data_IF_600077473599
#
_entry.id   IF_600077473599
#
_cell.length_a   1.000
_cell.length_b   1.000
_cell.length_c   1.000
_cell.angle_alpha   90.00
_cell.angle_beta   90.00
_cell.angle_gamma   90.00
#
_symmetry.space_group_name_H-M   'P 1'
#
loop_
_entity.id
_entity.type
_entity.pdbx_description
1 polymer ?
#
# COMPACT_ATOMS: atom_id res chain seq x y z
N UNK A 1 -7.27 -10.89 8.17
CA UNK A 1 -8.19 -10.15 8.89
C UNK A 1 -9.39 -10.17 8.03
N UNK A 2 -9.76 -9.33 7.00
CA UNK A 2 -10.68 -8.76 6.41
C UNK A 2 -11.91 -9.67 5.97
N UNK A 3 -11.43 -11.02 6.15
CA UNK A 3 -12.53 -12.10 5.70
C UNK A 3 -13.54 -12.28 7.27
N UNK A 4 -12.71 -12.49 7.98
CA UNK A 4 -13.18 -12.82 9.63
C UNK A 4 -14.22 -11.37 9.91
N UNK A 5 -13.60 -10.22 9.81
CA UNK A 5 -14.09 -9.00 9.67
C UNK A 5 -15.64 -9.20 9.18
N UNK A 6 -15.65 -9.43 7.94
CA UNK A 6 -16.87 -9.63 7.01
C UNK A 6 -17.71 -10.82 7.83
N UNK A 7 -16.97 -11.63 8.06
CA UNK A 7 -18.53 -12.65 9.19
C UNK A 7 -18.76 -12.00 10.02
N UNK A 8 -18.34 -11.00 11.18
CA UNK A 8 -18.56 -10.53 12.01
C UNK A 8 -19.83 -9.46 11.51
N UNK A 9 -18.94 -8.82 10.55
CA UNK A 9 -20.30 -7.77 10.20
C UNK A 9 -21.70 -8.37 9.20
N UNK A 10 -21.44 -9.50 8.33
CA UNK A 10 -22.66 -10.30 8.15
C UNK A 10 -23.31 -10.81 9.32
N UNK A 11 -22.93 -10.95 10.40
CA UNK A 11 -23.47 -11.81 11.70
C UNK A 11 -24.35 -10.67 12.30
N UNK A 12 -24.03 -9.07 12.16
CA UNK A 12 -25.16 -8.37 12.70
C UNK A 12 -26.63 -8.24 11.60
N UNK A 13 -26.10 -8.31 10.38
CA UNK A 13 -27.88 -8.59 9.35
C UNK A 13 -27.77 -9.20 8.12
N UNK A 14 -29.09 -9.29 7.66
CA UNK A 14 -29.44 -10.17 6.39
C UNK A 14 -28.56 -9.83 5.39
N UNK A 15 -28.06 -8.46 5.05
CA UNK A 15 -27.50 -8.45 3.73
C UNK A 15 -26.27 -7.47 4.50
N UNK A 16 -24.87 -8.00 3.61
CA UNK A 16 -23.73 -7.27 3.83
C UNK A 16 -23.44 -6.76 2.25
N UNK A 17 -23.28 -5.25 2.11
CA UNK A 17 -22.69 -4.55 1.69
C UNK A 17 -21.65 -3.96 1.64
N UNK A 18 -20.59 -4.49 0.96
CA UNK A 18 -19.03 -3.97 0.90
C UNK A 18 -18.81 -2.82 0.18
N UNK A 19 -18.35 -1.82 0.65
CA UNK A 19 -17.73 -0.77 -0.11
C UNK A 19 -16.18 -0.64 -0.15
N UNK A 20 -15.74 -0.31 -1.48
CA UNK A 20 -14.15 -0.64 -1.94
C UNK A 20 -14.13 1.49 -2.26
N UNK A 21 -12.93 1.92 -2.12
CA UNK A 21 -12.74 2.96 -2.02
C UNK A 21 -12.06 3.08 -3.99
N UNK A 22 -11.99 3.96 -4.69
CA UNK A 22 -11.75 4.06 -6.15
C UNK A 22 -10.36 4.06 -6.14
N UNK A 23 -9.97 3.54 -7.16
CA UNK A 23 -8.58 3.90 -7.29
C UNK A 23 -8.39 5.32 -7.58
N UNK A 24 -9.20 6.18 -7.94
CA UNK A 24 -8.51 8.08 -7.55
C UNK A 24 -8.42 8.16 -6.04
N UNK A 25 -9.20 7.54 -5.76
CA UNK A 25 -9.65 7.49 -3.99
C UNK A 25 -8.25 7.69 -3.21
N UNK A 26 -7.91 6.40 -3.92
CA UNK A 26 -6.78 6.09 -3.29
C UNK A 26 -5.64 6.23 -3.58
N UNK A 27 -5.35 6.88 -4.88
CA UNK A 27 -3.93 7.49 -5.42
C UNK A 27 -3.90 9.30 -4.88
N UNK A 28 -5.38 9.83 -4.55
CA UNK A 28 -5.46 10.99 -4.13
C UNK A 28 -4.47 10.66 -2.05
N UNK A 29 -5.11 10.07 -1.97
CA UNK A 29 -4.97 9.68 -0.50
C UNK A 29 -3.22 8.72 -0.37
N UNK A 30 -3.45 7.98 -1.18
CA UNK A 30 -2.03 7.43 -0.41
C UNK A 30 -0.78 7.56 -1.18
N UNK A 31 -1.17 8.20 -2.02
CA UNK A 31 -0.25 8.66 -3.30
C UNK A 31 0.41 7.80 -4.04
N UNK A 32 -0.33 6.61 -3.94
CA UNK A 32 -0.03 5.23 -5.24
C UNK A 32 -0.95 4.78 -5.43
N UNK A 33 -0.84 3.55 -6.71
CA UNK A 33 -1.75 3.47 -7.42
C UNK A 33 -1.74 1.81 -6.55
N UNK A 34 -3.44 1.20 -6.40
CA UNK A 34 -3.59 -0.21 -5.71
C UNK A 34 -2.97 -1.23 -6.46
N UNK A 35 -2.13 -2.08 -5.73
CA UNK A 35 -1.79 -3.52 -6.14
C UNK A 35 -2.54 -4.26 -6.93
N UNK A 36 -4.06 -4.26 -6.60
CA UNK A 36 -5.03 -5.16 -7.01
C UNK A 36 -5.89 -3.95 -7.95
N UNK A 37 -5.77 -3.89 -9.19
CA UNK A 37 -7.08 -2.89 -9.58
C UNK A 37 -8.34 -3.02 -9.44
N UNK A 38 -9.28 -2.04 -8.95
CA UNK A 38 -10.40 -1.77 -8.66
C UNK A 38 -11.45 -3.31 -9.36
N UNK A 39 -11.52 -3.27 -10.48
CA UNK A 39 -12.44 -4.64 -10.70
C UNK A 39 -12.03 -6.35 -10.23
N UNK A 40 -10.62 -6.27 -10.27
CA UNK A 40 -10.36 -7.69 -9.32
C UNK A 40 -10.46 -7.46 -8.31
N UNK A 41 -10.42 -6.28 -7.39
CA UNK A 41 -11.01 -6.13 -5.98
C UNK A 41 -12.08 -6.52 -5.82
N UNK A 42 -13.48 -6.00 -6.62
CA UNK A 42 -15.08 -6.36 -7.04
C UNK A 42 -14.99 -7.91 -7.22
N UNK A 43 -14.55 -8.06 -7.99
CA UNK A 43 -14.58 -9.78 -8.58
C UNK A 43 -14.20 -10.57 -7.32
N UNK A 44 -12.85 -10.49 -6.59
CA UNK A 44 -12.26 -11.43 -5.09
C UNK A 44 -13.15 -11.25 -3.91
N UNK A 45 -13.74 -9.78 -3.85
CA UNK A 45 -14.92 -9.89 -2.47
C UNK A 45 -16.20 -9.83 -2.73
N UNK A 46 -17.06 -10.00 -4.12
CA UNK A 46 -17.81 -10.67 -4.68
C UNK A 46 -18.25 -11.90 -4.78
N UNK A 47 -16.51 -12.86 -4.73
CA UNK A 47 -16.55 -14.15 -4.57
C UNK A 47 -16.66 -14.94 -2.85
N UNK A 48 -16.95 -13.80 -2.06
CA UNK A 48 -16.42 -14.33 -0.97
C UNK A 48 -18.06 -13.91 -0.42
N UNK A 49 -17.96 -15.73 0.60
CA UNK A 49 -19.58 -16.36 1.14
C UNK A 49 -20.11 -15.17 2.39
N UNK A 50 -19.68 -14.42 2.87
CA UNK A 50 -20.13 -13.49 3.88
C UNK A 50 -20.71 -12.08 2.85
N UNK A 51 -19.96 -11.91 2.07
CA UNK A 51 -20.40 -10.32 1.15
C UNK A 51 -21.50 -10.49 0.02
N UNK A 52 -22.89 -10.18 0.26
CA UNK A 52 -23.75 -9.90 -0.31
C UNK A 52 -23.46 -9.22 -1.97
N UNK A 53 -22.81 -7.63 -1.49
CA UNK A 53 -22.92 -6.91 -2.39
C UNK A 53 -21.48 -6.34 -2.42
N UNK A 54 -21.23 -5.50 -3.39
CA UNK A 54 -19.81 -4.77 -3.40
C UNK A 54 -19.71 -3.61 -4.62
N UNK A 55 -19.68 -2.25 -3.95
CA UNK A 55 -19.99 -1.05 -4.03
C UNK A 55 -18.72 -0.48 -4.35
N UNK A 56 -18.49 0.54 -5.25
CA UNK A 56 -17.61 1.51 -5.67
C UNK A 56 -18.02 2.61 -4.44
N UNK A 57 -16.69 2.98 -3.85
CA UNK A 57 -16.80 4.67 -3.06
C UNK A 57 -16.27 5.86 -3.70
N UNK A 58 -16.71 6.99 -4.29
CA UNK A 58 -15.85 7.58 -5.36
C UNK A 58 -15.70 8.81 -4.46
N UNK A 59 -16.46 9.39 -3.57
CA UNK A 59 -16.42 10.45 -2.41
C UNK A 59 -14.98 10.37 -2.53
N UNK A 60 -14.37 11.70 -2.43
CA UNK A 60 -13.21 12.28 -2.55
C UNK A 60 -12.53 12.78 -1.30
N UNK A 61 -13.34 12.51 -0.23
CA UNK A 61 -13.47 12.43 1.15
C UNK A 61 -12.57 10.95 1.74
N UNK A 62 -11.44 10.89 2.04
CA UNK A 62 -11.06 9.84 2.55
C UNK A 62 -11.54 9.14 3.73
N UNK A 63 -12.37 10.10 4.96
CA UNK A 63 -13.37 9.54 5.79
C UNK A 63 -14.46 8.61 5.44
N UNK A 64 -14.88 9.64 4.51
CA UNK A 64 -16.33 9.34 3.83
C UNK A 64 -16.26 8.90 2.62
N UNK A 65 -15.53 8.43 1.83
CA UNK A 65 -15.30 7.71 0.16
C UNK A 65 -16.51 7.25 0.19
N UNK A 66 -17.43 6.89 0.82
CA UNK A 66 -18.72 5.87 0.52
C UNK A 66 -20.13 6.88 1.05
N UNK A 67 -19.66 8.02 1.21
CA UNK A 67 -21.02 8.83 2.04
C UNK A 67 -22.56 8.91 0.22
N UNK A 68 -22.07 9.29 -0.33
CA UNK A 68 -22.87 9.42 -1.97
C UNK A 68 -24.13 7.93 -1.51
N UNK A 69 -23.06 6.57 -1.47
CA UNK A 69 -23.74 5.49 -1.43
C UNK A 69 -24.49 5.21 0.00
N UNK A 70 -24.12 5.22 0.89
CA UNK A 70 -24.21 5.15 2.31
C UNK A 70 -25.85 6.00 2.19
N UNK A 71 -26.05 7.17 1.69
CA UNK A 71 -27.13 8.30 1.97
C UNK A 71 -28.23 7.53 0.89
N UNK A 72 -27.80 6.73 -0.59
CA UNK A 72 -28.42 6.46 -1.16
C UNK A 72 -29.24 4.71 -0.66
N UNK A 73 -28.46 4.21 -0.08
CA UNK A 73 -28.65 3.33 0.70
C UNK A 73 -29.23 3.00 1.32
N UNK A 74 -29.51 4.12 2.81
CA UNK A 74 -29.36 4.02 3.80
C UNK A 74 -29.54 2.57 4.85
N UNK A 75 -28.16 2.50 5.16
CA UNK A 75 -28.32 0.60 5.98
C UNK A 75 -28.18 1.21 7.31
N UNK A 76 -28.95 -0.01 7.78
CA UNK A 76 -29.25 -0.16 9.55
C UNK A 76 -27.61 0.20 10.33
N UNK A 77 -27.10 -0.92 9.20
CA UNK A 77 -25.40 -0.60 10.22
C UNK A 77 -24.51 -0.04 9.19
N UNK A 78 -23.65 0.76 10.38
CA UNK A 78 -22.44 0.70 9.59
C UNK A 78 -21.37 -0.22 10.72
N UNK A 79 -20.88 -1.11 10.37
CA UNK A 79 -19.75 -1.64 10.73
C UNK A 79 -18.51 -1.26 10.35
N UNK A 80 -17.53 -0.98 11.36
CA UNK A 80 -16.10 -0.51 11.45
C UNK A 80 -15.15 -1.20 12.20
N UNK A 81 -14.23 -1.31 12.42
CA UNK A 81 -12.72 -2.02 12.78
C UNK A 81 -13.10 -0.86 14.02
N UNK A 82 -12.87 -1.78 15.08
CA UNK A 82 -12.19 -0.89 16.70
C UNK A 82 -11.02 0.25 16.30
N UNK A 83 -10.29 -0.19 15.07
CA UNK A 83 -9.02 1.31 15.00
C UNK A 83 -9.67 2.32 14.26
N UNK A 84 -10.90 2.10 14.26
CA UNK A 84 -10.98 3.03 13.28
C UNK A 84 -11.03 4.72 13.35
N UNK A 85 -10.27 5.46 12.50
CA UNK A 85 -9.37 6.89 13.36
C UNK A 85 -10.62 7.78 13.19
N UNK A 86 -11.67 7.31 11.72
CA UNK A 86 -12.68 8.83 11.61
C UNK A 86 -14.25 7.99 12.42
N UNK A 87 -14.09 7.26 13.50
CA UNK A 87 -15.14 7.33 14.15
C UNK A 87 -16.39 8.63 14.45
N UNK A 88 -15.60 9.82 14.46
CA UNK A 88 -16.85 10.90 15.13
C UNK A 88 -17.78 11.34 13.38
N UNK A 89 -16.86 11.23 12.75
CA UNK A 89 -17.69 11.83 11.32
C UNK A 89 -18.48 10.43 10.84
N UNK A 90 -18.11 9.69 10.86
CA UNK A 90 -18.88 8.24 10.47
C UNK A 90 -20.12 8.16 11.70
N UNK A 91 -20.35 8.45 12.44
CA UNK A 91 -21.37 8.42 13.80
C UNK A 91 -22.31 9.45 13.27
N UNK A 92 -21.83 10.78 12.82
CA UNK A 92 -22.23 11.93 12.43
C UNK A 92 -23.41 11.51 11.08
N UNK A 93 -22.62 10.72 10.36
CA UNK A 93 -23.06 10.17 9.11
C UNK A 93 -24.40 9.22 9.33
N UNK A 94 -24.20 7.99 10.37
CA UNK A 94 -24.27 7.31 10.63
C UNK A 94 -26.14 7.98 11.00
N UNK A 95 -26.13 8.89 12.41
CA UNK A 95 -27.36 9.69 12.75
C UNK A 95 -28.33 10.29 11.69
N UNK A 96 -27.56 10.88 10.39
CA UNK A 96 -27.92 11.46 9.46
C UNK A 96 -29.11 10.58 8.73
N UNK A 97 -28.69 9.78 9.10
CA UNK A 97 -29.87 8.22 8.07
C UNK A 97 -30.73 7.36 8.85
N UNK A 98 -30.58 7.48 9.99
CA UNK A 98 -30.68 6.49 11.01
C UNK A 98 -30.06 5.25 11.66
N UNK A 99 -28.90 5.41 11.48
CA UNK A 99 -28.09 3.99 10.89
C UNK A 99 -27.26 4.08 12.57
N UNK A 100 -27.42 2.24 13.11
CA UNK A 100 -26.43 2.37 13.59
C UNK A 100 -24.84 2.28 13.59
N UNK A 101 -24.04 2.36 14.36
CA UNK A 101 -22.62 2.44 14.17
C UNK A 101 -22.09 1.57 15.41
N UNK A 102 -21.45 0.58 14.58
CA UNK A 102 -20.64 -0.53 15.33
C UNK A 102 -19.17 -0.98 15.05
N UNK A 103 -19.00 -1.21 16.42
CA UNK A 103 -17.43 -1.34 15.85
C UNK A 103 -17.02 -2.56 16.56
N UNK A 104 -16.56 -3.30 15.62
CA UNK A 104 -15.89 -4.86 15.66
C UNK A 104 -14.43 -5.23 15.87
N UNK A 105 -13.87 -5.76 16.49
CA UNK A 105 -12.68 -6.62 16.47
C UNK A 105 -12.02 -6.86 15.25
N UNK A 106 -10.77 -6.04 14.93
CA UNK A 106 -10.03 -6.10 13.80
C UNK A 106 -9.58 -7.90 13.63
N UNK A 107 -9.30 -8.52 14.47
CA UNK A 107 -9.30 -10.08 14.16
C UNK A 107 -9.44 -10.76 15.37
N UNK A 108 -9.97 -12.24 15.35
CA UNK A 108 -10.40 -13.12 16.13
C UNK A 108 -9.47 -14.03 15.90
N UNK A 109 -8.15 -14.15 16.91
CA UNK A 109 -7.28 -15.61 16.64
C UNK A 109 -6.05 -15.35 15.50
N UNK A 110 -5.89 -14.14 14.84
CA UNK A 110 -4.74 -14.53 14.00
C UNK A 110 -4.02 -12.93 14.65
N UNK A 111 -2.62 -13.31 14.21
CA UNK A 111 -1.73 -11.98 14.41
C UNK A 111 -2.15 -11.03 13.13
N UNK A 112 -2.53 -9.55 13.51
CA UNK A 112 -2.42 -8.74 12.49
C UNK A 112 -1.50 -8.93 11.69
N UNK A 113 -1.61 -9.13 10.01
CA UNK A 113 -0.30 -8.62 9.21
C UNK A 113 -1.09 -7.21 8.42
N UNK A 114 -0.11 -6.38 8.43
CA UNK A 114 -0.07 -5.11 7.70
C UNK A 114 0.00 -5.54 5.97
N UNK A 115 -0.49 -4.82 5.38
CA UNK A 115 -0.47 -4.79 3.73
C UNK A 115 0.85 -4.19 3.31
N UNK A 116 1.63 -3.28 4.31
CA UNK A 116 2.36 -2.93 4.61
C UNK A 116 3.67 -3.96 4.61
N UNK A 117 3.34 -4.79 5.63
CA UNK A 117 4.15 -5.96 6.33
C UNK A 117 4.45 -6.80 5.33
N UNK A 118 3.31 -7.22 4.95
CA UNK A 118 2.99 -8.06 3.25
C UNK A 118 4.00 -7.61 1.98
N UNK A 119 3.89 -6.51 2.08
CA UNK A 119 4.97 -5.65 1.02
C UNK A 119 6.37 -5.85 1.16
N UNK A 120 6.76 -5.55 2.58
CA UNK A 120 8.13 -5.79 2.62
C UNK A 120 8.61 -6.90 3.00
N UNK A 121 7.95 -7.76 3.31
CA UNK A 121 8.22 -9.54 3.30
C UNK A 121 8.47 -9.59 1.85
N UNK A 122 7.74 -9.21 0.85
CA UNK A 122 8.20 -9.21 -0.97
C UNK A 122 8.82 -8.26 -1.63
N UNK A 123 8.65 -7.49 -1.14
CA UNK A 123 10.12 -6.57 -1.51
C UNK A 123 11.24 -6.45 -0.55
N UNK A 124 12.43 -7.03 -1.37
CA UNK A 124 13.42 -7.68 -1.13
C UNK A 124 14.44 -6.47 -1.54
N UNK A 125 14.54 -4.95 -0.21
CA UNK A 125 15.30 -4.23 -0.59
C UNK A 125 16.45 -4.86 -0.60
N UNK A 126 17.51 -4.98 -1.50
CA UNK A 126 18.89 -5.23 -1.55
C UNK A 126 19.01 -3.83 -1.26
N UNK A 127 19.89 -3.05 -0.22
CA UNK A 127 21.40 -2.18 0.50
C UNK A 127 22.78 -2.36 -0.41
N UNK A 128 22.93 -1.64 -0.81
CA UNK A 128 24.64 -1.18 -1.76
C UNK A 128 24.85 -0.12 -1.57
N UNK A 129 26.25 -0.17 -0.16
CA UNK A 129 27.00 0.99 0.06
C UNK A 129 27.53 1.68 -1.51
N UNK A 130 27.39 2.49 -1.23
CA UNK A 130 28.21 3.58 -2.45
C UNK A 130 30.01 3.10 -2.31
N UNK A 131 30.47 3.18 -3.78
CA UNK A 131 31.40 2.93 -3.26
C UNK A 131 32.24 4.55 -3.82
N UNK A 132 33.24 5.15 -3.62
CA UNK A 132 34.16 5.98 -3.96
C UNK A 132 36.05 4.91 -4.38
N UNK A 133 36.07 5.31 -5.50
CA UNK A 133 37.41 4.33 -5.91
C UNK A 133 38.50 5.62 -5.93
N UNK A 134 39.52 5.68 -4.83
CA UNK A 134 40.83 6.32 -5.11
C UNK A 134 41.66 6.32 -6.18
N UNK A 135 41.84 4.95 -6.40
CA UNK A 135 42.77 4.74 -7.62
C UNK A 135 42.34 3.14 -7.93
N UNK A 136 42.97 3.20 -9.36
CA UNK A 136 42.53 1.54 -9.91
C UNK A 136 41.55 0.65 -10.16
N UNK A 137 40.27 1.80 -10.14
CA UNK A 137 38.37 1.68 -9.73
C UNK A 137 38.72 1.31 -11.61
N UNK A 138 39.04 1.17 -12.42
CA UNK A 138 38.44 0.68 -13.98
C UNK A 138 39.60 -0.86 -14.17
N UNK A 139 40.58 -1.09 -12.92
CA UNK A 139 41.38 -2.98 -13.06
C UNK A 139 40.75 -3.94 -13.03
N UNK A 140 38.53 -3.94 -12.28
CA UNK A 140 37.81 -4.68 -12.73
C UNK A 140 37.09 -4.91 -14.39
N UNK A 141 37.45 -4.37 -14.96
CA UNK A 141 37.20 -4.20 -16.65
C UNK A 141 38.42 -4.90 -17.02
N UNK A 142 38.11 -5.94 -18.07
CA UNK A 142 39.47 -7.01 -18.20
C UNK A 142 40.62 -6.46 -19.37
N UNK A 143 40.18 -5.47 -19.68
CA UNK A 143 41.44 -4.99 -20.55
C UNK A 143 42.04 -4.10 -20.33
N UNK A 144 41.76 -4.01 -18.93
CA UNK A 144 42.88 -2.88 -17.57
C UNK A 144 43.17 -3.55 -16.71
N UNK A 145 42.86 -5.14 -16.49
CA UNK A 145 43.01 -5.77 -15.32
C UNK A 145 44.83 -5.61 -15.80
N UNK A 146 45.92 -5.86 -14.87
CA UNK A 146 46.61 -6.30 -14.49
C UNK A 146 47.26 -7.34 -13.40
N UNK A 147 48.54 -7.63 -13.54
CA UNK A 147 48.73 -8.54 -12.63
C UNK A 147 49.52 -8.11 -11.63
N UNK A 148 48.92 -8.05 -10.25
CA UNK A 148 50.27 -6.67 -9.18
C UNK A 148 49.40 -5.67 -9.44
N UNK A 149 48.38 -5.31 -10.05
CA UNK A 149 47.15 -3.50 -9.53
C UNK A 149 46.50 -4.29 -8.53
N UNK A 150 46.20 -2.64 -7.91
CA UNK A 150 45.57 -2.83 -6.56
C UNK A 150 44.30 -1.59 -7.08
N UNK A 151 43.10 -1.79 -6.32
CA UNK A 151 41.84 -1.41 -6.23
C UNK A 151 42.10 -0.32 -4.92
N UNK A 152 41.93 0.86 -4.50
CA UNK A 152 41.70 1.52 -3.33
C UNK A 152 40.16 2.61 -3.10
N UNK A 153 39.84 1.61 -2.77
CA UNK A 153 38.11 2.10 -2.61
C UNK A 153 37.88 2.30 -1.16
N UNK A 154 36.56 3.37 -1.08
CA UNK A 154 35.78 3.51 0.15
C UNK A 154 34.62 2.79 0.34
N UNK A 155 33.33 2.00 0.55
CA UNK A 155 32.27 2.42 0.70
C UNK A 155 32.02 3.43 1.97
N UNK A 156 30.69 4.06 1.47
CA UNK A 156 30.54 5.38 1.95
C UNK A 156 28.45 5.16 2.05
N UNK A 157 28.43 6.42 2.96
CA UNK A 157 26.88 6.48 3.37
C UNK A 157 26.73 7.75 3.11
N UNK A 158 25.46 7.77 1.74
CA UNK A 158 24.45 7.20 2.07
C UNK A 158 24.31 5.83 1.19
N UNK A 159 23.60 4.90 1.34
CA UNK A 159 23.25 3.74 0.64
C UNK A 159 22.57 4.12 -0.61
N UNK A 160 22.91 2.63 -1.62
CA UNK A 160 21.67 2.81 -2.62
C UNK A 160 20.82 1.64 -2.56
N UNK A 161 19.02 2.01 -2.32
CA UNK A 161 18.43 0.75 -2.26
C UNK A 161 17.76 0.68 -3.47
N UNK A 162 18.13 -0.83 -3.87
CA UNK A 162 17.35 -1.14 -4.91
C UNK A 162 16.30 -2.40 -4.65
N UNK A 163 15.01 -1.50 -5.41
CA UNK A 163 13.51 -2.01 -4.73
C UNK A 163 13.01 -2.45 -6.24
N UNK A 164 12.58 -3.44 -6.24
CA UNK A 164 11.68 -4.15 -7.42
C UNK A 164 10.22 -3.64 -7.56
N UNK A 165 9.73 -2.84 -6.67
CA UNK A 165 8.57 -2.24 -6.87
C UNK A 165 8.69 -0.55 -7.50
N UNK A 166 7.19 -0.72 -8.27
CA UNK A 166 7.18 0.52 -8.90
C UNK A 166 7.45 2.16 -7.75
N UNK A 167 8.15 2.84 -7.89
CA UNK A 167 8.32 4.19 -7.71
C UNK A 167 7.35 4.61 -6.26
N UNK A 168 8.16 4.10 -5.25
CA UNK A 168 7.38 5.12 -4.37
C UNK A 168 8.87 6.34 -4.99
N UNK A 169 8.40 7.76 -5.59
CA UNK A 169 9.20 9.11 -5.16
C UNK A 169 9.37 8.61 -3.65
N UNK A 170 10.47 8.67 -3.13
CA UNK A 170 10.11 9.36 -1.45
C UNK A 170 10.99 10.61 -2.12
N UNK A 171 10.10 11.46 -1.83
CA UNK A 171 10.56 12.77 -1.71
C UNK A 171 11.06 13.49 -0.54
N UNK A 172 12.33 13.17 -0.40
CA UNK A 172 12.86 12.73 0.64
C UNK A 172 14.83 13.21 0.12
N UNK A 173 15.14 14.88 0.51
CA UNK A 173 16.69 15.34 0.08
C UNK A 173 17.21 13.89 0.45
N UNK A 174 17.96 14.45 -0.68
CA UNK A 174 19.57 13.88 -0.63
C UNK A 174 19.68 12.53 -1.21
N UNK A 175 20.15 12.31 -2.70
CA UNK A 175 20.92 11.27 -3.16
C UNK A 175 20.13 11.44 -4.61
N UNK A 176 19.65 12.27 -5.03
CA UNK A 176 18.61 12.60 -6.10
C UNK A 176 19.55 12.15 -7.34
N UNK A 177 21.04 12.24 -7.70
CA UNK A 177 21.68 11.89 -8.53
C UNK A 177 21.83 10.77 -8.48
N UNK A 178 21.97 10.21 -8.01
CA UNK A 178 22.21 8.52 -7.61
C UNK A 178 20.74 8.19 -7.88
N UNK A 179 19.60 8.25 -7.50
CA UNK A 179 18.60 8.01 -7.68
C UNK A 179 17.99 7.94 -9.17
N UNK A 180 18.17 9.42 -9.54
CA UNK A 180 17.65 9.39 -11.23
C UNK A 180 18.54 8.34 -11.98
N UNK A 181 19.96 8.25 -11.91
CA UNK A 181 20.73 7.30 -12.61
C UNK A 181 20.04 5.62 -12.27
N UNK A 182 19.73 5.62 -11.23
CA UNK A 182 19.06 3.88 -10.87
C UNK A 182 17.43 4.05 -11.68
N UNK A 183 17.17 5.30 -12.30
CA UNK A 183 15.61 5.28 -12.26
C UNK A 183 15.65 5.54 -14.40
N UNK A 184 17.50 5.13 -14.49
CA UNK A 184 17.58 5.64 -15.88
C UNK A 184 17.22 4.12 -16.61
N UNK A 185 16.94 3.77 -17.82
CA UNK A 185 16.23 2.12 -18.56
C UNK A 185 17.42 1.72 -18.31
N UNK A 186 18.67 2.42 -18.49
CA UNK A 186 20.34 1.52 -18.79
C UNK A 186 20.70 0.94 -17.65
N UNK A 187 19.99 1.33 -16.53
CA UNK A 187 20.79 0.85 -15.23
C UNK A 187 19.83 -0.72 -15.38
N UNK A 188 19.15 -0.97 -16.11
CA UNK A 188 18.22 -2.51 -15.36
C UNK A 188 19.19 -3.53 -17.12
N UNK A 189 19.71 -2.75 -17.78
CA UNK A 189 20.15 -3.46 -19.23
C UNK A 189 21.93 -4.03 -19.01
N UNK A 190 22.13 -3.28 -17.67
CA UNK A 190 23.64 -3.50 -17.64
C UNK A 190 23.40 -4.80 -16.35
#
# INVERSE_FOLDING_TARGET
GHLEFFRQAKALGDHLTVCVPSDDVLLMYKKRLPWIPLDHKRSILSALEPVDEVIVGSDLDPALNFRSEFLRIKPAILAVTQDDKFGVVKRALCAEVGASYVSLPKSLGYQPISTTEIRNRVSAVTEAPLRVDFAGGWLDVPRFSREGAYIVNCSITPKVSLSNWPYEQRSGVGGSGAWAFLQGRDAVSA
#
